data_IF_920533505806
#
_entry.id   IF_920533505806
#
_cell.length_a   1.000
_cell.length_b   1.000
_cell.length_c   1.000
_cell.angle_alpha   90.00
_cell.angle_beta   90.00
_cell.angle_gamma   90.00
#
_symmetry.space_group_name_H-M   'P 1'
#
loop_
_entity.id
_entity.type
_entity.pdbx_description
1 polymer ?
#
# COMPACT_ATOMS: atom_id res chain seq x y z
N UNK A 1 15.43 15.00 -0.74
CA UNK A 1 14.27 15.10 -0.96
C UNK A 1 13.68 13.63 -1.98
N UNK A 2 12.92 12.60 -1.47
CA UNK A 2 12.67 11.49 -2.17
C UNK A 2 11.91 11.67 -3.40
N UNK A 3 10.76 12.58 -3.26
CA UNK A 3 10.15 12.54 -4.46
C UNK A 3 9.63 14.25 -4.16
N UNK A 4 9.87 15.14 -5.25
CA UNK A 4 9.72 16.27 -5.59
C UNK A 4 8.63 16.50 -5.95
N UNK A 5 7.74 18.46 -6.13
CA UNK A 5 7.01 18.57 -5.87
C UNK A 5 6.58 18.09 -7.61
N UNK A 6 8.11 18.24 -8.02
CA UNK A 6 7.63 18.48 -9.59
C UNK A 6 7.30 16.86 -10.01
N UNK A 7 8.15 15.90 -9.45
CA UNK A 7 7.74 14.00 -9.75
C UNK A 7 6.23 14.15 -10.01
N UNK A 8 5.82 14.87 -8.31
CA UNK A 8 3.83 14.92 -7.99
C UNK A 8 3.41 15.22 -9.30
N UNK A 9 3.94 15.93 -9.74
CA UNK A 9 2.72 16.87 -11.15
C UNK A 9 2.95 16.52 -12.09
N UNK A 10 4.09 15.22 -12.59
CA UNK A 10 3.85 14.90 -13.93
C UNK A 10 3.61 13.43 -12.90
N UNK A 11 3.63 12.47 -12.34
CA UNK A 11 2.67 11.63 -12.08
C UNK A 11 0.82 11.97 -11.42
N UNK A 12 0.71 13.35 -11.75
CA UNK A 12 -0.59 13.41 -11.42
C UNK A 12 -1.22 13.72 -13.08
N UNK A 13 0.10 14.35 -13.71
CA UNK A 13 -0.41 14.48 -15.30
C UNK A 13 -0.74 12.79 -16.15
N UNK A 14 0.10 12.10 -15.53
CA UNK A 14 0.13 10.94 -16.57
C UNK A 14 -1.20 10.04 -15.95
N UNK A 15 -0.98 9.98 -14.73
CA UNK A 15 -2.04 9.33 -13.86
C UNK A 15 -3.32 9.20 -13.27
N UNK A 16 -3.49 11.05 -13.74
CA UNK A 16 -4.95 11.27 -12.99
C UNK A 16 -4.63 11.81 -11.39
N UNK A 17 -5.38 12.75 -10.98
CA UNK A 17 -5.29 13.66 -9.61
C UNK A 17 -6.01 12.74 -8.70
N UNK A 18 -5.39 12.38 -7.83
CA UNK A 18 -5.86 11.53 -6.72
C UNK A 18 -6.87 12.18 -5.70
N UNK A 19 -7.91 11.85 -5.08
CA UNK A 19 -8.69 12.20 -3.99
C UNK A 19 -8.18 12.13 -2.82
N UNK A 20 -7.71 13.36 -2.18
CA UNK A 20 -6.84 13.39 -0.75
C UNK A 20 -7.62 13.20 0.47
N UNK A 21 -6.72 11.68 1.37
CA UNK A 21 -7.31 11.78 2.70
C UNK A 21 -6.80 11.90 3.78
N UNK A 22 -7.07 12.72 4.71
CA UNK A 22 -6.67 13.03 6.15
C UNK A 22 -6.75 11.72 7.23
N UNK A 23 -5.60 10.95 7.56
CA UNK A 23 -5.53 10.00 8.80
C UNK A 23 -4.66 10.36 9.64
N UNK A 24 -5.58 10.22 11.40
CA UNK A 24 -4.58 10.57 12.31
C UNK A 24 -4.32 9.18 13.17
N UNK A 25 -3.42 8.68 13.64
CA UNK A 25 -3.12 7.71 14.20
C UNK A 25 -2.39 7.75 15.94
N UNK A 26 -2.90 7.34 16.92
CA UNK A 26 -1.73 7.03 17.95
C UNK A 26 -1.41 6.14 17.80
N UNK A 27 -0.09 6.07 18.17
CA UNK A 27 1.29 5.04 18.09
C UNK A 27 1.69 4.80 19.34
N UNK A 28 1.79 3.26 19.80
CA UNK A 28 2.41 2.67 20.91
C UNK A 28 4.25 3.51 20.46
N UNK A 29 4.72 3.54 21.61
CA UNK A 29 6.30 3.75 21.25
C UNK A 29 7.15 2.91 20.56
N UNK A 30 7.07 1.31 20.45
CA UNK A 30 7.66 0.91 20.03
C UNK A 30 7.17 0.59 18.25
N UNK A 31 5.95 0.69 17.97
CA UNK A 31 5.71 0.93 16.41
C UNK A 31 6.17 2.38 15.84
N UNK A 32 6.03 3.62 16.68
CA UNK A 32 6.42 4.93 16.60
C UNK A 32 8.06 5.02 16.30
N UNK A 33 8.22 4.17 16.80
CA UNK A 33 10.28 4.22 16.57
C UNK A 33 10.33 3.12 15.35
N UNK A 34 9.14 2.35 14.93
CA UNK A 34 9.76 1.62 14.15
C UNK A 34 9.56 2.57 12.20
N UNK A 35 8.31 3.45 12.27
CA UNK A 35 7.86 4.44 11.49
C UNK A 35 9.25 5.54 11.51
N UNK A 36 10.03 5.67 13.02
CA UNK A 36 10.77 6.73 12.58
C UNK A 36 11.98 6.51 12.11
N UNK A 37 12.47 5.34 12.45
CA UNK A 37 13.34 4.19 11.84
C UNK A 37 13.23 4.20 9.99
N UNK A 38 11.72 3.83 9.40
CA UNK A 38 11.84 3.94 8.09
C UNK A 38 12.53 5.45 7.27
N UNK A 39 12.42 6.33 7.98
CA UNK A 39 12.62 7.64 7.50
C UNK A 39 13.83 8.22 7.38
N UNK A 40 15.03 7.04 7.21
CA UNK A 40 15.96 6.92 6.65
C UNK A 40 16.12 8.14 5.49
N UNK A 41 16.88 8.82 5.82
CA UNK A 41 17.61 9.68 4.68
C UNK A 41 16.37 11.29 4.48
N UNK A 42 15.43 11.15 5.42
CA UNK A 42 14.22 12.14 5.41
C UNK A 42 13.05 11.42 4.75
N UNK A 43 13.12 10.01 4.63
CA UNK A 43 11.71 9.44 3.89
C UNK A 43 10.93 9.90 4.13
N UNK A 44 9.07 10.02 3.94
CA UNK A 44 8.33 10.40 4.43
C UNK A 44 7.09 9.91 3.81
N UNK A 45 7.22 8.98 2.82
CA UNK A 45 6.39 8.81 2.15
C UNK A 45 6.70 7.30 1.48
N UNK A 46 6.09 6.60 1.50
CA UNK A 46 5.22 5.13 0.78
C UNK A 46 4.22 5.52 -0.63
N UNK A 47 4.50 4.24 -1.42
CA UNK A 47 3.81 3.74 -2.36
C UNK A 47 2.98 2.82 -2.22
N UNK A 48 1.27 2.56 -2.50
CA UNK A 48 0.98 1.11 -2.04
C UNK A 48 -0.01 1.03 -3.81
N UNK A 49 0.32 0.04 -4.10
CA UNK A 49 -0.49 0.08 -5.50
C UNK A 49 -1.04 -1.66 -5.34
N UNK A 50 -2.37 -1.39 -5.78
CA UNK A 50 -3.51 -2.34 -6.20
C UNK A 50 -3.40 -3.27 -7.06
N UNK A 51 -2.51 -4.40 -7.33
CA UNK A 51 -2.49 -5.19 -8.88
C UNK A 51 -3.83 -5.83 -9.23
N UNK A 52 -4.52 -5.58 -10.23
CA UNK A 52 -5.93 -6.47 -10.17
C UNK A 52 -5.92 -7.54 -11.34
N UNK A 53 -6.27 -8.65 -10.95
CA UNK A 53 -6.12 -9.78 -11.64
C UNK A 53 -7.32 -10.36 -11.67
N UNK A 54 -8.37 -10.64 -12.60
CA UNK A 54 -9.59 -11.24 -12.43
C UNK A 54 -10.74 -11.48 -11.47
N UNK A 55 -10.71 -9.54 -11.20
CA UNK A 55 -11.40 -9.58 -9.71
C UNK A 55 -11.41 -9.82 -8.34
N UNK A 56 -9.35 -10.14 -8.34
CA UNK A 56 -8.91 -10.12 -7.40
C UNK A 56 -8.03 -9.18 -7.46
N UNK A 57 -7.49 -9.00 -5.84
CA UNK A 57 -6.16 -8.12 -5.45
C UNK A 57 -5.08 -8.86 -5.22
N UNK A 58 -3.86 -8.49 -5.65
CA UNK A 58 -2.63 -9.23 -5.01
C UNK A 58 -2.43 -8.38 -3.55
N UNK A 59 -1.95 -9.54 -2.82
CA UNK A 59 -1.84 -9.03 -1.32
C UNK A 59 -0.18 -9.76 -1.07
N UNK A 60 0.07 -9.65 0.20
CA UNK A 60 1.22 -9.65 0.27
C UNK A 60 1.45 -9.65 1.93
N UNK A 61 2.52 -10.68 2.44
CA UNK A 61 2.36 -10.78 4.45
C UNK A 61 3.54 -10.90 4.49
N UNK A 62 4.29 -10.09 5.44
CA UNK A 62 5.55 -10.22 6.23
C UNK A 62 5.57 -10.95 6.88
N UNK A 63 6.93 -11.44 7.41
CA UNK A 63 7.46 -12.22 8.31
C UNK A 63 6.64 -11.87 9.85
N UNK A 64 6.86 -10.52 10.12
CA UNK A 64 5.65 -10.61 11.46
C UNK A 64 4.87 -10.07 11.62
N UNK A 65 3.78 -10.37 10.59
CA UNK A 65 2.54 -9.98 10.35
C UNK A 65 1.75 -11.23 11.04
N UNK A 66 0.96 -10.92 11.80
CA UNK A 66 -0.33 -12.57 12.57
C UNK A 66 -0.48 -13.08 11.04
N UNK A 67 -0.61 -14.31 11.17
CA UNK A 67 -1.55 -15.31 10.00
C UNK A 67 -2.99 -14.74 9.92
N UNK A 68 -3.27 -14.74 8.75
CA UNK A 68 -4.28 -14.21 7.81
C UNK A 68 -4.44 -12.64 7.62
N UNK A 69 -3.09 -12.14 7.97
CA UNK A 69 -2.60 -10.66 7.90
C UNK A 69 -2.29 -10.20 6.61
N UNK A 70 -2.60 -9.88 5.59
CA UNK A 70 -2.08 -9.68 4.29
C UNK A 70 -2.56 -7.72 3.80
N UNK A 71 -2.05 -7.21 3.02
CA UNK A 71 -1.57 -6.23 2.64
C UNK A 71 -1.97 -6.08 1.24
N UNK A 72 -1.77 -4.88 0.41
CA UNK A 72 -1.78 -4.60 -1.06
C UNK A 72 -0.27 -4.04 -1.05
N UNK A 73 0.80 -5.15 -1.60
CA UNK A 73 1.79 -4.35 -2.05
C UNK A 73 2.54 -3.33 -1.85
N UNK A 74 3.72 -2.50 -1.03
CA UNK A 74 4.07 -1.27 -0.92
C UNK A 74 5.62 -0.68 -0.66
N UNK A 75 5.88 0.04 -1.27
CA UNK A 75 7.54 0.22 -1.09
C UNK A 75 7.85 1.57 -1.26
N UNK A 76 9.00 1.95 -1.24
CA UNK A 76 9.83 3.44 -1.19
C UNK A 76 10.51 3.71 -2.70
N UNK A 77 10.46 4.59 -2.71
CA UNK A 77 11.31 5.55 -4.08
C UNK A 77 12.80 5.83 -3.38
N UNK A 78 13.97 5.47 -4.00
CA UNK A 78 14.73 5.20 -3.17
C UNK A 78 15.88 7.24 -3.99
N UNK A 79 16.42 7.79 -3.06
CA UNK A 79 17.21 8.97 -3.46
C UNK A 79 17.59 9.33 -4.79
N UNK A 80 17.01 9.93 -6.00
CA UNK A 80 17.42 9.72 -7.04
C UNK A 80 16.50 9.18 -8.05
N UNK A 81 16.25 8.04 -8.00
CA UNK A 81 14.98 7.12 -8.87
C UNK A 81 14.03 7.71 -9.44
N UNK A 82 13.50 7.78 -10.45
CA UNK A 82 12.17 7.82 -11.32
C UNK A 82 11.11 7.34 -10.34
N UNK A 83 10.00 8.05 -10.63
CA UNK A 83 9.24 6.98 -9.58
C UNK A 83 8.54 5.88 -10.33
N UNK A 84 8.28 5.79 -11.29
CA UNK A 84 8.27 4.55 -11.73
C UNK A 84 8.78 3.28 -11.88
N UNK A 85 10.19 3.69 -11.57
CA UNK A 85 11.47 2.66 -11.52
C UNK A 85 11.08 2.01 -10.27
N UNK A 86 11.30 2.77 -9.06
CA UNK A 86 10.90 2.49 -7.94
C UNK A 86 10.14 1.89 -7.76
N UNK A 87 8.46 2.08 -8.69
CA UNK A 87 7.01 1.24 -8.20
C UNK A 87 7.45 0.40 -8.86
N UNK A 88 7.81 0.02 -10.15
CA UNK A 88 8.02 -1.28 -10.78
C UNK A 88 8.98 -2.54 -10.17
N UNK A 89 9.95 -1.73 -9.08
CA UNK A 89 11.25 -2.60 -8.59
C UNK A 89 10.60 -2.81 -7.35
N UNK A 90 9.73 -2.13 -6.57
CA UNK A 90 9.21 -2.87 -5.59
C UNK A 90 8.17 -3.99 -5.82
N UNK A 91 7.66 -3.76 -6.85
CA UNK A 91 6.21 -4.51 -7.17
C UNK A 91 7.26 -5.69 -7.54
N UNK A 92 7.87 -5.79 -8.54
CA UNK A 92 8.92 -7.37 -8.66
C UNK A 92 9.38 -7.67 -7.08
N UNK A 93 10.04 -6.96 -6.54
CA UNK A 93 11.06 -7.48 -5.27
C UNK A 93 10.07 -8.09 -4.00
N UNK A 94 8.68 -7.85 -4.12
CA UNK A 94 7.37 -8.12 -3.33
C UNK A 94 6.33 -9.07 -3.92
N UNK A 95 6.47 -9.15 -4.94
CA UNK A 95 5.06 -10.32 -5.88
C UNK A 95 5.62 -11.05 -7.18
N UNK A 96 6.85 -10.55 -6.99
CA UNK A 96 7.89 -11.20 -8.91
C UNK A 96 6.80 -10.45 -9.95
N UNK A 97 6.07 -9.76 -10.07
CA UNK A 97 5.27 -9.47 -11.45
C UNK A 97 5.39 -7.95 -11.57
N UNK A 98 5.75 -8.15 -13.32
CA UNK A 98 5.93 -6.81 -13.76
C UNK A 98 4.35 -6.06 -13.63
N UNK A 99 4.37 -4.99 -13.24
CA UNK A 99 3.14 -4.00 -13.64
C UNK A 99 3.60 -2.75 -14.38
N UNK A 100 2.41 -2.28 -14.89
CA UNK A 100 1.76 -1.07 -15.16
C UNK A 100 1.08 -0.65 -14.16
N UNK A 101 1.06 0.75 -14.15
CA UNK A 101 0.46 1.76 -13.47
C UNK A 101 -0.59 1.83 -14.16
N UNK A 102 -1.92 2.36 -13.84
CA UNK A 102 -3.12 2.53 -13.82
C UNK A 102 -3.87 3.73 -13.82
N UNK A 103 -3.72 4.06 -12.31
CA UNK A 103 -4.59 4.95 -11.87
C UNK A 103 -3.77 5.70 -10.95
N UNK A 104 -3.73 7.01 -10.46
CA UNK A 104 -3.56 7.74 -8.96
C UNK A 104 -4.61 7.96 -8.45
N UNK A 105 -5.23 6.69 -7.49
CA UNK A 105 -6.04 6.91 -6.70
C UNK A 105 -6.54 8.06 -5.68
N UNK A 106 -5.42 7.84 -4.39
CA UNK A 106 -5.79 8.17 -3.51
C UNK A 106 -3.84 9.26 -3.08
N UNK A 107 -4.42 10.21 -2.23
CA UNK A 107 -3.06 10.87 -1.50
C UNK A 107 -3.89 10.53 0.11
N UNK A 108 -2.81 9.34 0.67
CA UNK A 108 -3.10 9.35 2.02
C UNK A 108 -1.92 10.08 3.00
N UNK A 109 -2.32 11.61 3.62
CA UNK A 109 -1.89 11.90 4.60
C UNK A 109 -2.25 11.75 6.27
N UNK A 110 -0.92 11.30 6.96
CA UNK A 110 -1.21 10.17 7.70
C UNK A 110 -0.73 11.07 8.80
N UNK A 111 -0.96 11.30 9.76
CA UNK A 111 -0.15 11.86 10.92
C UNK A 111 -0.20 10.75 12.08
N UNK A 112 1.19 10.07 12.12
CA UNK A 112 1.65 9.34 13.35
C UNK A 112 1.77 10.34 14.81
N UNK A 113 1.48 10.26 15.99
CA UNK A 113 1.47 10.49 16.65
C UNK A 113 1.93 9.74 18.64
N UNK A 114 2.91 10.01 18.93
CA UNK A 114 2.91 9.19 20.14
C UNK A 114 3.61 9.94 21.31
N UNK A 115 3.17 10.22 22.57
CA UNK A 115 3.02 11.30 23.28
C UNK A 115 3.52 13.04 22.23
N UNK A 116 4.48 13.57 22.62
CA UNK A 116 4.66 14.81 21.74
C UNK A 116 5.41 14.42 20.78
N UNK A 117 5.37 13.79 20.27
CA UNK A 117 6.20 12.91 18.82
C UNK A 117 5.04 13.00 18.05
N UNK A 118 5.52 13.08 16.66
CA UNK A 118 5.03 13.44 15.29
C UNK A 118 5.49 13.19 14.30
N UNK A 119 4.65 12.04 13.71
CA UNK A 119 5.02 12.10 12.35
C UNK A 119 4.37 12.08 11.21
N UNK A 120 4.53 13.01 10.20
CA UNK A 120 3.59 13.19 9.00
C UNK A 120 4.10 12.05 7.67
N UNK A 121 3.40 11.46 7.17
CA UNK A 121 3.64 10.15 6.25
C UNK A 121 2.47 10.35 5.07
N UNK A 122 3.00 10.14 3.83
CA UNK A 122 2.42 10.50 2.64
C UNK A 122 2.50 9.06 2.02
N UNK A 123 1.14 8.04 1.95
CA UNK A 123 0.95 6.91 1.08
C UNK A 123 0.23 7.69 0.02
N UNK A 124 1.38 7.16 -1.22
CA UNK A 124 0.86 7.41 -2.71
C UNK A 124 -0.31 6.19 -3.43
N UNK A 125 -0.85 6.11 -3.73
CA UNK A 125 -1.73 4.79 -3.91
C UNK A 125 -2.53 4.77 -5.06
N UNK A 126 -1.61 3.63 -5.99
CA UNK A 126 -2.50 3.54 -7.58
C UNK A 126 -3.31 2.29 -7.40
N UNK A 127 -3.69 2.07 -8.47
CA UNK A 127 -4.14 0.88 -9.00
C UNK A 127 -2.97 0.10 -10.14
N UNK A 128 -3.36 -0.77 -10.27
CA UNK A 128 -2.02 -1.16 -11.45
C UNK A 128 -2.72 -2.58 -12.26
N UNK A 129 -1.95 -3.33 -13.22
CA UNK A 129 -2.26 -4.09 -14.04
C UNK A 129 -0.83 -5.01 -14.03
N UNK A 130 -0.95 -6.31 -13.85
CA UNK A 130 0.22 -7.06 -14.00
C UNK A 130 0.46 -7.72 -15.29
N UNK A 131 1.45 -7.27 -16.23
CA UNK A 131 2.14 -6.93 -17.08
C UNK A 131 2.65 -8.23 -17.86
N UNK A 132 3.38 -8.76 -16.47
CA UNK A 132 4.11 -9.88 -16.72
C UNK A 132 5.01 -10.77 -15.75
N UNK A 133 5.74 -11.45 -15.49
CA UNK A 133 6.12 -12.16 -14.35
C UNK A 133 5.54 -13.29 -13.67
N UNK A 134 5.88 -14.03 -12.61
CA UNK A 134 5.36 -14.94 -11.94
C UNK A 134 4.72 -14.21 -10.60
N UNK A 135 3.47 -14.72 -10.12
CA UNK A 135 3.39 -14.19 -8.63
C UNK A 135 3.83 -15.44 -7.46
N UNK A 136 4.93 -14.73 -7.28
CA UNK A 136 5.86 -15.30 -5.86
C UNK A 136 7.15 -14.29 -5.79
N UNK A 137 7.04 -14.02 -4.46
CA UNK A 137 8.16 -12.67 -3.81
C UNK A 137 9.61 -13.38 -4.25
N UNK A 138 10.32 -12.33 -4.65
CA UNK A 138 11.85 -12.34 -5.06
C UNK A 138 12.33 -12.13 -3.56
N UNK A 139 11.96 -11.14 -3.05
CA UNK A 139 12.74 -10.96 -1.88
C UNK A 139 11.99 -11.48 -0.37
N UNK A 140 12.58 -12.65 -0.37
CA UNK A 140 12.02 -13.74 0.42
C UNK A 140 12.23 -13.71 2.17
N UNK A 141 13.08 -12.38 2.27
CA UNK A 141 13.41 -11.92 3.38
C UNK A 141 12.35 -10.97 4.22
N UNK A 142 11.82 -9.79 3.69
CA UNK A 142 11.04 -9.41 3.53
C UNK A 142 9.48 -10.19 3.50
N UNK A 143 9.18 -11.18 2.13
CA UNK A 143 7.95 -11.12 1.95
C UNK A 143 7.91 -12.76 1.80
N UNK A 144 6.87 -13.06 2.88
CA UNK A 144 6.58 -14.98 2.90
C UNK A 144 5.45 -14.97 2.02
N UNK A 145 5.01 -14.52 1.84
CA UNK A 145 3.93 -15.04 1.14
C UNK A 145 3.40 -13.68 -0.32
N UNK A 146 3.07 -13.83 -1.48
CA UNK A 146 2.48 -13.28 -2.49
C UNK A 146 1.19 -13.96 -2.51
N UNK A 147 -0.39 -13.64 -3.07
CA UNK A 147 -0.85 -14.03 -3.04
C UNK A 147 -2.85 -13.48 -3.91
N UNK A 148 -3.15 -13.44 -4.61
CA UNK A 148 -4.70 -12.91 -5.19
C UNK A 148 -5.54 -13.02 -4.00
N UNK A 149 -6.41 -12.28 -3.71
CA UNK A 149 -7.49 -12.21 -2.28
C UNK A 149 -8.70 -11.84 -3.33
N UNK A 150 -9.76 -12.47 -2.81
CA UNK A 150 -11.08 -11.96 -3.26
C UNK A 150 -11.60 -10.30 -2.76
N UNK A 151 -12.20 -9.30 -2.96
CA UNK A 151 -13.16 -8.62 -2.28
C UNK A 151 -13.71 -8.49 -0.82
N UNK A 152 -14.48 -10.39 -0.88
CA UNK A 152 -14.87 -11.01 0.35
C UNK A 152 -13.74 -10.97 1.38
N UNK A 153 -12.63 -11.20 1.04
CA UNK A 153 -11.54 -12.15 1.88
C UNK A 153 -10.58 -10.45 2.25
N UNK A 154 -10.91 -9.69 1.97
CA UNK A 154 -10.46 -8.05 2.00
C UNK A 154 -11.20 -7.51 3.05
N UNK A 155 -12.27 -8.15 2.69
CA UNK A 155 -13.25 -6.89 3.54
C UNK A 155 -14.07 -7.77 4.77
N UNK A 156 -13.32 -9.21 4.73
CA UNK A 156 -13.69 -10.11 5.83
C UNK A 156 -12.46 -10.55 6.87
N UNK A 157 -12.17 -11.58 5.79
CA UNK A 157 -10.76 -12.14 7.22
C UNK A 157 -9.67 -11.54 7.29
N UNK A 158 -9.27 -11.23 6.16
CA UNK A 158 -7.83 -10.41 6.19
C UNK A 158 -7.81 -8.92 6.59
N UNK A 159 -9.04 -8.67 6.70
CA UNK A 159 -9.38 -7.06 7.56
C UNK A 159 -9.44 -7.51 9.02
N UNK A 160 -10.35 -8.61 9.13
CA UNK A 160 -9.89 -8.74 10.80
C UNK A 160 -8.79 -9.33 11.70
N UNK A 161 -7.79 -10.04 10.48
CA UNK A 161 -6.68 -10.09 10.93
C UNK A 161 -5.71 -8.86 11.51
N UNK A 162 -6.09 -8.07 10.87
CA UNK A 162 -5.20 -6.43 10.24
C UNK A 162 -5.85 -6.32 11.40
N UNK A 163 -6.84 -5.97 12.06
CA UNK A 163 -7.81 -5.06 13.22
C UNK A 163 -7.14 -5.94 14.46
N UNK A 164 -7.35 -7.60 14.32
CA UNK A 164 -6.97 -8.07 15.80
C UNK A 164 -6.11 -8.32 15.96
N UNK A 165 -4.65 -7.84 15.17
CA UNK A 165 -3.40 -7.63 15.32
C UNK A 165 -2.83 -6.40 16.49
N UNK A 166 -3.65 -5.94 16.78
CA UNK A 166 -3.41 -5.10 18.38
C UNK A 166 -2.50 -3.51 17.30
N UNK A 167 -1.68 -4.11 16.23
CA UNK A 167 -0.83 -3.06 15.37
C UNK A 167 -1.60 -1.70 14.87
N UNK A 168 -0.92 -0.45 15.07
CA UNK A 168 -1.48 0.65 14.42
C UNK A 168 -1.27 0.76 13.05
N UNK A 169 -0.15 0.68 12.92
CA UNK A 169 0.18 0.18 11.26
C UNK A 169 -0.75 -1.04 11.03
N UNK A 170 -1.10 -2.09 11.15
CA UNK A 170 -1.80 -2.75 10.31
C UNK A 170 -3.72 -2.24 10.36
N UNK A 171 -3.83 -1.65 11.52
CA UNK A 171 -5.02 -1.09 11.33
C UNK A 171 -5.20 0.00 10.38
N UNK A 172 -4.28 0.86 10.21
CA UNK A 172 -3.83 1.60 9.26
C UNK A 172 -4.00 0.84 7.92
N UNK A 173 -3.53 0.08 7.42
CA UNK A 173 -3.78 -0.83 6.22
C UNK A 173 -4.90 -1.49 5.83
N UNK A 174 -5.67 -1.72 7.05
CA UNK A 174 -6.99 -2.15 7.29
C UNK A 174 -7.89 -0.81 6.74
N UNK A 175 -7.91 0.29 6.98
CA UNK A 175 -8.50 1.09 6.89
C UNK A 175 -8.56 1.76 4.95
N UNK A 176 -6.90 1.70 4.69
CA UNK A 176 -6.74 2.10 3.21
C UNK A 176 -7.47 0.98 2.38
N UNK A 177 -7.40 -0.32 2.53
CA UNK A 177 -7.73 -1.16 2.02
C UNK A 177 -9.38 -0.75 1.63
N UNK A 178 -9.85 -0.86 2.66
CA UNK A 178 -11.85 -0.31 2.85
C UNK A 178 -12.12 0.68 1.80
N UNK A 179 -11.23 1.90 1.96
CA UNK A 179 -11.43 2.70 1.41
C UNK A 179 -11.00 2.59 -0.58
N UNK A 180 -9.95 2.26 -0.14
CA UNK A 180 -9.62 2.04 -1.88
C UNK A 180 -10.19 0.69 -2.93
N UNK A 181 -11.09 -0.40 -2.22
CA UNK A 181 -11.54 -1.59 -2.70
C UNK A 181 -13.40 -1.04 -3.06
N UNK A 182 -13.59 -0.23 -1.70
CA UNK A 182 -14.78 0.59 -2.24
C UNK A 182 -14.54 1.97 -3.39
N UNK A 183 -13.71 2.65 -3.87
CA UNK A 183 -13.47 3.07 -4.75
C UNK A 183 -12.93 2.58 -5.92
N UNK A 184 -12.52 1.16 -5.97
CA UNK A 184 -12.19 0.46 -7.35
C UNK A 184 -13.35 -0.14 -7.62
N UNK A 185 -14.56 -0.74 -6.70
CA UNK A 185 -15.92 -1.08 -7.02
C UNK A 185 -16.61 0.12 -7.55
N UNK A 186 -16.51 1.02 -7.26
CA UNK A 186 -17.32 2.23 -8.23
C UNK A 186 -17.08 2.66 -8.97
N UNK A 187 -15.58 2.39 -9.06
CA UNK A 187 -14.92 2.32 -10.90
C UNK A 187 -15.42 1.35 -11.91
N UNK A 188 -15.80 0.47 -11.19
CA UNK A 188 -16.25 -1.15 -12.37
C UNK A 188 -15.11 -2.00 -12.47
N UNK A 189 -13.83 -1.46 -11.23
CA UNK A 189 -12.06 -2.31 -11.35
C UNK A 189 -12.62 -3.68 -11.00
N UNK A 190 -13.23 -3.62 -9.77
CA UNK A 190 -13.62 -4.85 -8.74
C UNK A 190 -15.34 -4.91 -8.94
N UNK A 191 -15.67 -6.16 -8.92
CA UNK A 191 -17.30 -6.42 -8.85
C UNK A 191 -17.19 -6.55 -7.26
N UNK A 192 -18.59 -5.81 -6.64
CA UNK A 192 -19.36 -5.61 -5.26
C UNK A 192 -18.88 -7.09 -4.72
N UNK A 193 -19.18 -7.18 -3.34
CA UNK A 193 -19.34 -8.84 -2.80
C UNK A 193 -20.47 -9.17 -2.97
N UNK A 194 -20.41 -10.92 -3.69
CA UNK A 194 -21.50 -11.10 -3.87
C UNK A 194 -22.70 -11.25 -2.43
N UNK A 195 -23.74 -10.86 -2.87
CA UNK A 195 -24.86 -10.91 -1.72
C UNK A 195 -25.70 -12.21 -1.76
N UNK A 196 -25.21 -12.70 -0.76
CA UNK A 196 -25.80 -14.13 -0.29
C UNK A 196 -26.95 -13.65 0.68
#
# INVERSE_FOLDING_TARGET
MYITAEAIREIEQKYGSPSVIHLAYEMTAREFKMVRRSQKHGRAHDVTFFIIERNQVVVIRKPMYPEGAYRAPSGGISPGERFEDGVTREAYEETGLEISLDNYLFRFRVKFTCGEGVIDWTTHVFSATATGGRLEPVDTHEIVEARLATVDELAGNIREALIRSGSTGLRYRAELNDIVVEKLINRGRLLPRDQD
#
